data_IF_924953877993
#
_entry.id   IF_924953877993
#
_cell.length_a   1.000
_cell.length_b   1.000
_cell.length_c   1.000
_cell.angle_alpha   90.00
_cell.angle_beta   90.00
_cell.angle_gamma   90.00
#
_symmetry.space_group_name_H-M   'P 1'
#
loop_
_entity.id
_entity.type
_entity.pdbx_description
1 polymer ?
#
# COMPACT_ATOMS: atom_id res chain seq x y z
N UNK A 1 8.56 -16.43 -12.66
CA UNK A 1 8.13 -15.44 -12.14
C UNK A 1 8.73 -15.35 -10.29
N UNK A 2 9.22 -14.25 -10.15
CA UNK A 2 9.27 -14.09 -8.45
C UNK A 2 8.27 -14.00 -7.43
N UNK A 3 7.74 -14.72 -6.63
CA UNK A 3 6.62 -14.32 -5.66
C UNK A 3 7.21 -13.85 -4.43
N UNK A 4 7.01 -12.68 -3.74
CA UNK A 4 7.44 -12.10 -2.89
C UNK A 4 6.28 -12.85 -1.61
N UNK A 5 6.40 -13.77 -0.49
CA UNK A 5 5.26 -14.29 0.72
C UNK A 5 5.19 -13.32 1.96
N UNK A 6 4.63 -12.59 2.09
CA UNK A 6 4.60 -11.55 3.10
C UNK A 6 4.43 -12.69 4.56
N UNK A 7 5.62 -12.70 4.85
CA UNK A 7 5.19 -13.75 6.22
C UNK A 7 5.20 -12.72 7.39
N UNK A 8 3.64 -12.20 7.45
CA UNK A 8 3.50 -11.04 8.79
C UNK A 8 2.55 -11.40 9.55
N UNK A 9 2.14 -11.82 10.67
CA UNK A 9 1.70 -12.65 11.40
C UNK A 9 0.04 -11.52 11.27
N UNK A 10 0.67 -10.11 11.81
CA UNK A 10 -0.93 -8.91 11.36
C UNK A 10 -1.36 -9.17 9.70
N UNK A 11 -0.43 -9.92 8.64
CA UNK A 11 -1.23 -9.79 7.52
C UNK A 11 -1.84 -11.07 7.03
N UNK A 12 -1.17 -12.25 8.16
CA UNK A 12 -2.32 -13.56 8.11
C UNK A 12 -3.61 -13.41 8.88
N UNK A 13 -3.66 -12.68 10.03
CA UNK A 13 -4.61 -12.19 10.91
C UNK A 13 -5.95 -11.97 10.27
N UNK A 14 -5.86 -10.87 8.93
CA UNK A 14 -6.49 -9.83 8.22
C UNK A 14 -6.78 -10.94 7.00
N UNK A 15 -5.93 -11.50 6.57
CA UNK A 15 -6.32 -12.44 5.61
C UNK A 15 -7.42 -13.84 6.28
N UNK A 16 -7.27 -14.08 7.75
CA UNK A 16 -8.24 -15.26 7.95
C UNK A 16 -9.36 -14.44 7.82
N UNK A 17 -9.98 -12.96 7.85
CA UNK A 17 -11.49 -12.39 8.47
C UNK A 17 -11.57 -12.45 6.66
N UNK A 18 -11.02 -11.92 5.77
CA UNK A 18 -11.22 -11.76 4.28
C UNK A 18 -11.74 -12.84 3.95
N UNK A 19 -11.46 -14.36 4.35
CA UNK A 19 -11.32 -15.57 3.71
C UNK A 19 -12.52 -15.83 4.72
N UNK A 20 -12.73 -15.94 5.86
CA UNK A 20 -14.22 -16.17 6.48
C UNK A 20 -15.43 -15.67 5.74
N UNK A 21 -16.07 -16.97 5.44
CA UNK A 21 -17.68 -16.42 4.45
C UNK A 21 -18.56 -16.04 5.41
N UNK A 22 -18.44 -15.91 7.15
CA UNK A 22 -19.33 -15.07 7.97
C UNK A 22 -19.03 -13.89 8.21
N UNK A 23 -17.91 -13.30 7.58
CA UNK A 23 -17.26 -11.75 7.48
C UNK A 23 -18.66 -10.79 6.98
N UNK A 24 -19.52 -9.85 7.77
CA UNK A 24 -20.09 -8.69 7.04
C UNK A 24 -19.03 -8.36 6.32
N UNK A 25 -19.85 -7.31 5.30
CA UNK A 25 -19.93 -6.86 4.10
C UNK A 25 -18.58 -5.33 4.86
N UNK A 26 -19.08 -4.76 5.66
CA UNK A 26 -18.69 -3.54 6.11
C UNK A 26 -17.43 -4.34 7.29
N UNK A 27 -17.18 -5.13 7.96
CA UNK A 27 -16.19 -5.63 8.18
C UNK A 27 -14.63 -6.22 7.35
N UNK A 28 -15.38 -6.45 6.24
CA UNK A 28 -14.39 -7.30 5.13
C UNK A 28 -14.03 -5.90 4.30
N UNK A 29 -15.26 -4.70 4.05
CA UNK A 29 -14.36 -3.30 3.72
C UNK A 29 -13.19 -3.22 4.72
N UNK A 30 -13.25 -3.06 5.59
CA UNK A 30 -12.43 -2.11 6.75
C UNK A 30 -11.19 -3.16 6.35
N UNK A 31 -10.96 -4.63 6.71
CA UNK A 31 -9.98 -5.53 6.73
C UNK A 31 -9.59 -5.56 5.23
N UNK A 32 -10.35 -5.15 4.07
CA UNK A 32 -9.71 -5.17 2.70
C UNK A 32 -8.20 -4.17 2.66
N UNK A 33 -9.00 -3.01 3.13
CA UNK A 33 -8.43 -1.47 3.07
C UNK A 33 -7.12 -1.51 4.16
N UNK A 34 -6.86 -2.15 5.39
CA UNK A 34 -6.00 -2.33 6.19
C UNK A 34 -4.86 -3.46 5.30
N UNK A 35 -5.70 -4.71 4.65
CA UNK A 35 -4.67 -5.08 3.54
C UNK A 35 -3.99 -4.67 3.05
N UNK A 36 -4.49 -3.61 2.40
CA UNK A 36 -4.16 -3.14 0.99
C UNK A 36 -2.99 -2.19 1.57
N UNK A 37 -3.11 -1.47 2.69
CA UNK A 37 -2.12 -1.03 3.52
C UNK A 37 -0.74 -1.61 3.69
N UNK A 38 -0.93 -2.72 4.36
CA UNK A 38 0.01 -3.58 4.62
C UNK A 38 1.18 -3.99 2.92
N UNK A 39 0.17 -4.45 2.44
CA UNK A 39 0.67 -4.87 1.02
C UNK A 39 1.47 -3.74 0.32
N UNK A 40 0.99 -2.57 0.54
CA UNK A 40 1.54 -1.21 -0.43
C UNK A 40 2.71 -0.82 0.52
N UNK A 41 2.68 -1.11 2.02
CA UNK A 41 4.11 -0.48 2.83
C UNK A 41 5.13 -1.71 2.14
N UNK A 42 4.72 -3.11 2.14
CA UNK A 42 6.15 -3.87 1.27
C UNK A 42 6.24 -3.93 0.23
N UNK A 43 5.08 -3.38 -0.54
CA UNK A 43 5.43 -3.90 -2.21
C UNK A 43 6.77 -2.37 -2.58
N UNK A 44 6.72 -1.74 -1.24
CA UNK A 44 7.41 -0.28 -1.62
C UNK A 44 9.03 -0.08 -1.01
N UNK A 45 9.24 -0.97 -0.37
CA UNK A 45 10.45 -1.39 0.44
C UNK A 45 11.59 -0.95 -0.62
N UNK A 46 11.83 -1.52 -1.53
CA UNK A 46 12.97 -1.41 -2.48
C UNK A 46 13.00 -0.11 -2.96
N UNK A 47 11.52 1.10 -3.27
CA UNK A 47 11.87 2.26 -4.09
C UNK A 47 12.91 3.25 -3.94
N UNK A 48 13.55 3.78 -5.28
CA UNK A 48 14.00 3.94 -5.25
C UNK A 48 14.37 5.95 -4.54
N UNK A 49 15.28 6.26 -3.40
CA UNK A 49 15.46 7.14 -2.93
C UNK A 49 16.61 8.21 -3.27
N UNK A 50 16.58 9.55 -2.73
CA UNK A 50 17.54 10.35 -3.45
C UNK A 50 18.02 11.04 -1.82
N UNK A 51 19.04 11.18 -1.39
CA UNK A 51 19.68 11.43 -0.10
C UNK A 51 19.32 13.20 -0.23
N UNK A 52 18.72 13.74 0.75
CA UNK A 52 18.63 15.27 1.61
C UNK A 52 18.81 15.31 2.69
N UNK A 53 19.20 16.80 2.81
CA UNK A 53 19.57 17.21 4.76
C UNK A 53 18.48 17.94 4.67
N UNK A 54 17.54 18.21 6.18
CA UNK A 54 16.69 18.35 6.63
C UNK A 54 17.06 19.48 7.50
N UNK A 55 16.53 20.37 8.16
CA UNK A 55 16.55 21.38 9.17
C UNK A 55 15.40 20.78 10.18
N UNK A 56 16.12 20.16 10.99
CA UNK A 56 15.43 20.02 12.65
C UNK A 56 15.52 20.72 13.83
N UNK A 57 14.69 21.00 14.32
CA UNK A 57 14.58 22.04 15.86
C UNK A 57 16.26 21.30 16.58
N UNK A 58 17.08 20.52 15.99
CA UNK A 58 18.11 20.47 16.71
C UNK A 58 19.33 20.57 16.06
N UNK A 59 18.96 20.90 14.54
CA UNK A 59 19.99 21.05 13.60
C UNK A 59 19.75 20.25 12.26
N UNK A 60 20.94 20.66 11.23
CA UNK A 60 20.86 20.09 10.16
C UNK A 60 21.09 18.52 10.21
N UNK A 61 19.85 17.57 9.42
CA UNK A 61 19.89 16.36 10.02
C UNK A 61 19.99 15.37 8.08
N UNK A 62 20.43 14.20 8.22
CA UNK A 62 20.69 13.58 6.86
C UNK A 62 19.33 12.73 6.70
N UNK A 63 18.75 12.78 5.89
CA UNK A 63 17.52 11.59 4.93
C UNK A 63 17.34 11.28 3.70
N UNK A 64 16.21 10.37 3.53
CA UNK A 64 16.02 9.92 2.51
C UNK A 64 14.82 10.44 1.98
N UNK A 65 14.67 10.82 0.85
CA UNK A 65 13.28 11.14 0.59
C UNK A 65 12.65 10.12 -1.13
N UNK A 66 11.99 9.85 -0.94
CA UNK A 66 10.79 8.81 -2.52
C UNK A 66 11.00 9.85 -3.16
N UNK A 67 12.10 9.28 -4.38
CA UNK A 67 11.70 9.85 -5.72
C UNK A 67 11.51 9.51 -7.31
N UNK A 68 10.63 8.04 -6.96
CA UNK A 68 10.21 7.12 -7.58
C UNK A 68 8.52 8.10 -8.69
N UNK A 69 8.74 8.08 -9.56
CA UNK A 69 7.47 8.02 -10.47
C UNK A 69 6.70 7.01 -10.39
N UNK A 70 5.58 7.16 -9.32
CA UNK A 70 4.41 5.77 -9.23
C UNK A 70 3.11 5.82 -9.50
N UNK A 71 2.82 5.25 -10.42
CA UNK A 71 1.55 4.85 -11.30
C UNK A 71 0.31 3.94 -10.44
N UNK A 72 -0.31 4.04 -9.81
CA UNK A 72 -1.18 2.82 -9.07
C UNK A 72 -2.45 2.58 -10.37
N UNK A 73 -2.53 1.57 -10.32
CA UNK A 73 -3.60 0.94 -11.57
C UNK A 73 -4.22 -0.42 -11.25
N UNK A 74 -5.33 0.15 -9.80
CA UNK A 74 -6.82 -0.40 -10.03
C UNK A 74 -7.31 -1.38 -11.18
N UNK A 75 -7.48 -3.04 -10.79
CA UNK A 75 -8.36 -3.25 -11.68
C UNK A 75 -9.31 -3.64 -11.17
N UNK A 76 -10.37 -3.34 -11.69
CA UNK A 76 -12.14 -2.82 -11.57
C UNK A 76 -12.85 -4.10 -11.87
N UNK A 77 -13.36 -4.19 -10.97
CA UNK A 77 -13.87 -3.07 -9.53
C UNK A 77 -13.46 -3.26 -8.33
N UNK A 78 -13.11 -4.88 -8.27
CA UNK A 78 -12.18 -4.81 -6.90
C UNK A 78 -11.89 -4.27 -6.47
N UNK A 79 -10.07 -4.04 -7.76
CA UNK A 79 -9.44 -2.80 -6.98
C UNK A 79 -9.79 -1.54 -6.35
N UNK A 80 -10.65 -0.93 -6.90
CA UNK A 80 -11.05 0.64 -6.02
C UNK A 80 -11.14 0.75 -4.72
N UNK A 81 -11.62 -0.27 -4.33
CA UNK A 81 -11.31 0.15 -2.43
C UNK A 81 -10.23 -0.36 -2.16
N UNK A 82 -9.03 -0.49 -2.55
CA UNK A 82 -7.78 -1.04 -2.23
C UNK A 82 -6.47 0.51 -2.68
N UNK A 83 -7.26 1.65 -3.54
CA UNK A 83 -6.75 2.75 -4.12
C UNK A 83 -6.52 4.12 -3.23
N UNK A 84 -7.41 4.00 -2.26
CA UNK A 84 -7.29 4.99 -1.23
C UNK A 84 -6.40 5.13 -0.24
N UNK A 85 -6.39 3.14 -0.04
CA UNK A 85 -5.07 2.97 0.69
C UNK A 85 -3.68 3.10 0.41
N UNK A 86 -3.75 2.85 -1.03
CA UNK A 86 -2.01 3.17 -1.50
C UNK A 86 -1.90 4.65 -1.82
N UNK A 87 -3.08 5.65 -1.96
CA UNK A 87 -2.65 7.03 -1.79
C UNK A 87 -2.23 7.44 0.04
N UNK A 88 -2.37 6.61 0.40
CA UNK A 88 -2.42 6.77 1.84
C UNK A 88 -0.97 6.77 1.77
N UNK A 89 -0.20 5.55 1.41
CA UNK A 89 1.44 5.74 1.48
C UNK A 89 2.06 6.32 0.84
N UNK A 90 1.51 6.61 -0.34
CA UNK A 90 2.08 7.68 -1.46
C UNK A 90 1.08 8.20 -2.33
N UNK A 91 0.86 9.42 -1.69
CA UNK A 91 0.67 10.47 -1.58
C UNK A 91 0.63 11.50 -3.15
N UNK A 92 1.73 11.23 -4.13
CA UNK A 92 1.82 12.04 -4.55
C UNK A 92 2.15 11.09 -6.18
N UNK A 93 1.25 9.55 -5.97
CA UNK A 93 1.22 8.75 -7.11
C UNK A 93 0.29 8.91 -7.57
N UNK A 94 0.41 8.75 -8.95
CA UNK A 94 -1.07 9.15 -10.43
C UNK A 94 -1.60 7.68 -10.43
N UNK A 95 -2.98 7.88 -10.96
CA UNK A 95 -3.82 6.82 -10.38
C UNK A 95 -4.39 7.03 -12.13
N UNK A 96 -4.37 5.52 -12.93
CA UNK A 96 -4.78 4.76 -14.47
C UNK A 96 -5.80 3.87 -13.90
N UNK A 97 -7.30 4.21 -14.49
CA UNK A 97 -8.12 2.98 -14.02
C UNK A 97 -8.03 1.87 -15.48
N UNK A 98 -8.11 0.19 -15.27
CA UNK A 98 -8.40 -0.83 -16.19
C UNK A 98 -9.37 -1.70 -16.00
N UNK A 99 -10.43 -1.57 -16.66
CA UNK A 99 -11.56 -2.01 -16.46
C UNK A 99 -10.98 -3.46 -17.45
N UNK A 100 -11.88 -4.40 -16.73
CA UNK A 100 -11.50 -5.83 -17.64
C UNK A 100 -13.17 -6.66 -17.89
N UNK A 101 -13.44 -6.93 -19.36
CA UNK A 101 -14.60 -7.46 -18.96
C UNK A 101 -14.36 -9.09 -19.16
#
# INVERSE_FOLDING_TARGET
MPVHLIEHPVVHDVLCVLRDSSTPPDVFRQMARRMSLLLAAEATCDLPTRPVTVTTPLGPAPGRRVGADIVVVPVLRAGLGMVDAVLEILPGARVGHIGLQ
#
